data_IF_040133392771
#
_entry.id   IF_040133392771
#
_cell.length_a   1.000
_cell.length_b   1.000
_cell.length_c   1.000
_cell.angle_alpha   90.00
_cell.angle_beta   90.00
_cell.angle_gamma   90.00
#
_symmetry.space_group_name_H-M   'P 1'
#
loop_
_entity.id
_entity.type
_entity.pdbx_description
1 polymer ?
#
# COMPACT_ATOMS: atom_id res chain seq x y z
N UNK A 1 5.93 -2.40 -7.66
CA UNK A 1 5.76 -1.04 -6.96
C UNK A 1 6.45 0.23 -7.34
N UNK A 2 5.87 1.63 -7.22
CA UNK A 2 6.58 2.69 -7.68
C UNK A 2 7.50 2.67 -7.29
N UNK A 3 8.94 3.01 -7.60
CA UNK A 3 9.93 3.34 -6.66
C UNK A 3 9.57 5.12 -6.04
N UNK A 4 10.06 5.11 -5.16
CA UNK A 4 9.88 6.66 -4.51
C UNK A 4 8.18 6.83 -3.75
N UNK A 5 7.22 6.39 -4.06
CA UNK A 5 6.16 5.95 -3.39
C UNK A 5 6.64 5.98 -1.55
N UNK A 6 7.27 6.94 -1.04
CA UNK A 6 6.83 6.97 0.66
C UNK A 6 6.14 6.82 1.33
N UNK A 7 5.08 5.80 1.40
CA UNK A 7 3.49 5.70 2.22
C UNK A 7 3.54 6.34 3.22
N UNK A 8 4.93 6.50 4.09
CA UNK A 8 4.60 6.54 5.51
C UNK A 8 4.86 7.95 5.34
N UNK A 9 4.89 8.83 4.45
CA UNK A 9 4.83 10.11 4.78
C UNK A 9 3.50 10.86 5.47
N UNK A 10 3.57 11.78 6.20
CA UNK A 10 2.31 12.28 7.62
C UNK A 10 0.92 12.51 6.55
N UNK A 11 1.77 13.13 5.70
CA UNK A 11 0.41 13.56 4.55
C UNK A 11 -0.61 12.34 3.81
N UNK A 12 0.14 11.64 3.72
CA UNK A 12 -0.98 10.46 2.79
C UNK A 12 -1.93 9.36 4.20
N UNK A 13 -1.09 9.44 5.10
CA UNK A 13 -1.97 8.83 6.19
C UNK A 13 -3.37 9.93 6.54
N UNK A 14 -3.06 11.26 6.75
CA UNK A 14 -3.79 12.05 6.81
C UNK A 14 -5.03 12.09 6.03
N UNK A 15 -4.39 11.84 3.93
CA UNK A 15 -5.67 11.55 2.86
C UNK A 15 -6.46 10.35 2.96
N UNK A 16 -5.20 8.91 3.98
CA UNK A 16 -6.13 8.10 4.00
C UNK A 16 -6.97 7.99 5.03
N UNK A 17 -7.17 8.78 5.92
CA UNK A 17 -7.99 9.05 7.01
C UNK A 17 -9.63 9.67 6.65
N UNK A 18 -8.69 10.83 6.08
CA UNK A 18 -10.01 11.48 5.15
C UNK A 18 -10.87 10.92 4.66
N UNK A 19 -10.20 10.43 3.28
CA UNK A 19 -10.84 9.74 2.67
C UNK A 19 -12.16 8.54 3.00
N UNK A 20 -11.52 7.37 3.96
CA UNK A 20 -11.87 6.78 4.73
C UNK A 20 -13.55 7.14 5.70
N UNK A 21 -13.16 8.51 6.42
CA UNK A 21 -14.11 9.02 6.75
C UNK A 21 -15.42 9.84 5.57
N UNK A 22 -14.78 10.01 4.57
CA UNK A 22 -16.18 10.25 3.77
C UNK A 22 -16.66 9.55 3.13
N UNK A 23 -16.12 8.43 2.97
CA UNK A 23 -16.46 6.60 2.63
C UNK A 23 -17.45 6.75 3.21
N UNK A 24 -17.27 6.60 4.45
CA UNK A 24 -18.19 6.37 5.81
C UNK A 24 -19.27 6.91 5.27
N UNK A 25 -19.18 8.47 5.40
CA UNK A 25 -20.09 9.31 5.90
C UNK A 25 -21.17 9.24 4.74
N UNK A 26 -20.60 9.04 3.32
CA UNK A 26 -21.03 8.47 2.10
C UNK A 26 -21.71 7.05 1.67
N UNK A 27 -21.48 6.64 2.66
CA UNK A 27 -21.97 5.04 2.22
C UNK A 27 -21.19 4.84 0.85
N UNK A 28 -20.38 4.75 0.55
CA UNK A 28 -19.36 4.45 -0.37
C UNK A 28 -18.24 3.10 -0.04
N UNK A 29 -17.83 2.82 -0.76
CA UNK A 29 -16.80 1.62 -0.85
C UNK A 29 -14.87 2.71 -0.94
N UNK A 30 -14.58 2.03 0.03
CA UNK A 30 -12.97 3.18 -0.39
C UNK A 30 -12.01 1.30 -0.99
N UNK A 31 -11.59 1.96 -2.28
CA UNK A 31 -10.91 0.99 -2.99
C UNK A 31 -8.73 1.40 -2.57
N UNK A 32 -7.91 0.99 -2.44
CA UNK A 32 -6.74 1.05 -2.39
C UNK A 32 -5.54 0.23 -2.91
N UNK A 33 -4.64 0.41 -3.02
CA UNK A 33 -3.20 -0.30 -3.47
C UNK A 33 -2.25 -0.16 -2.73
N UNK A 34 -1.53 -0.84 -2.43
CA UNK A 34 -0.10 -1.00 -1.18
C UNK A 34 1.23 -1.79 -1.91
N UNK A 35 2.03 -1.34 -1.20
CA UNK A 35 3.37 -2.60 -1.81
C UNK A 35 3.47 -3.56 -0.93
N UNK A 36 3.88 -4.54 -1.47
CA UNK A 36 4.31 -5.41 -0.82
C UNK A 36 5.33 -5.75 0.46
N UNK A 37 6.31 -4.33 0.79
CA UNK A 37 6.74 -4.14 2.23
C UNK A 37 6.53 -2.72 2.53
N UNK A 38 5.18 -2.30 2.56
CA UNK A 38 4.89 -1.25 3.27
C UNK A 38 4.80 -1.65 4.88
N UNK A 39 5.01 -0.53 5.10
CA UNK A 39 5.08 -0.58 7.06
C UNK A 39 4.07 -1.32 7.47
N UNK A 40 3.76 -1.97 8.73
CA UNK A 40 3.01 -2.62 9.54
C UNK A 40 1.74 -1.61 10.10
N UNK A 41 2.03 -0.54 10.52
CA UNK A 41 1.64 0.36 10.98
C UNK A 41 0.63 1.01 10.09
N UNK A 42 1.09 1.49 9.06
CA UNK A 42 0.57 1.99 7.40
C UNK A 42 -1.14 0.66 6.93
N UNK A 43 -0.54 -0.51 6.92
CA UNK A 43 -0.97 -1.69 6.76
C UNK A 43 -2.47 -1.76 7.94
N UNK A 44 -2.50 -1.49 8.96
CA UNK A 44 -3.16 -1.50 9.78
C UNK A 44 -4.14 -0.54 9.43
N UNK A 45 -3.16 0.91 9.32
CA UNK A 45 -4.40 2.11 8.72
C UNK A 45 -5.20 1.49 7.46
N UNK A 46 -4.36 1.15 6.46
CA UNK A 46 -5.36 0.73 5.21
C UNK A 46 -6.23 -0.16 5.36
N UNK A 47 -6.19 -1.34 6.27
CA UNK A 47 -6.91 -2.37 6.77
C UNK A 47 -8.23 -1.80 7.49
N UNK A 48 -8.10 -1.11 8.37
CA UNK A 48 -9.29 0.09 9.06
C UNK A 48 -9.77 0.81 8.02
N UNK A 49 -9.75 1.27 7.07
CA UNK A 49 -10.42 2.59 6.34
C UNK A 49 -11.09 1.70 5.02
N UNK A 50 -10.04 0.93 4.29
CA UNK A 50 -10.60 0.17 2.86
C UNK A 50 -11.34 -1.22 2.62
N UNK A 51 -12.46 -1.38 2.10
CA UNK A 51 -13.03 -2.35 2.00
C UNK A 51 -12.46 -3.23 1.25
N UNK A 52 -11.49 -2.85 -0.06
CA UNK A 52 -10.51 -3.73 -0.80
C UNK A 52 -9.29 -3.24 -0.83
N UNK A 53 -8.34 -3.91 -1.08
CA UNK A 53 -7.18 -3.67 -1.10
C UNK A 53 -6.05 -4.13 -1.87
N UNK A 54 -5.41 -3.63 -3.04
CA UNK A 54 -5.02 -4.73 -3.87
C UNK A 54 -3.52 -4.31 -3.33
N UNK A 55 -2.82 -6.09 -3.53
CA UNK A 55 -1.49 -6.07 -2.88
C UNK A 55 -0.42 -6.14 -3.91
N UNK A 56 0.38 -5.03 -3.97
CA UNK A 56 1.01 -4.88 -5.32
C UNK A 56 1.05 -5.47 -6.98
N UNK A 57 1.74 -4.61 -7.63
CA UNK A 57 1.47 -5.36 -8.87
C UNK A 57 2.13 -6.25 -9.21
N UNK A 58 1.94 -7.31 -10.12
CA UNK A 58 3.12 -8.31 -10.58
C UNK A 58 4.43 -7.74 -11.36
N UNK A 59 4.39 -6.77 -11.99
CA UNK A 59 5.76 -6.38 -12.12
C UNK A 59 6.52 -5.80 -10.85
N UNK A 60 5.79 -5.46 -9.65
CA UNK A 60 6.58 -4.98 -8.72
C UNK A 60 6.96 -6.22 -7.85
N UNK A 61 6.18 -7.42 -7.95
CA UNK A 61 7.00 -8.85 -7.44
C UNK A 61 8.23 -8.99 -8.31
N UNK A 62 8.07 -9.12 -9.34
CA UNK A 62 8.96 -9.50 -10.58
C UNK A 62 10.43 -9.00 -10.66
N UNK A 63 10.48 -7.67 -10.26
CA UNK A 63 11.29 -6.67 -10.42
C UNK A 63 12.19 -6.61 -8.87
N UNK A 64 11.30 -6.87 -8.16
CA UNK A 64 11.65 -6.74 -6.51
C UNK A 64 12.50 -8.78 -6.60
N UNK A 65 12.00 -9.77 -7.13
CA UNK A 65 12.14 -10.72 -7.08
C UNK A 65 13.88 -11.12 -8.21
N UNK A 66 13.67 -10.16 -8.81
CA UNK A 66 15.22 -10.14 -9.98
C UNK A 66 15.83 -9.31 -9.02
N UNK A 67 15.73 -8.23 -8.29
CA UNK A 67 16.79 -7.54 -7.67
C UNK A 67 17.41 -8.49 -6.55
N UNK A 68 16.47 -9.14 -5.82
CA UNK A 68 16.94 -10.24 -4.67
C UNK A 68 18.14 -10.96 -5.35
N UNK A 69 17.29 -11.65 -6.09
CA UNK A 69 18.68 -12.93 -6.87
C UNK A 69 19.69 -11.95 -7.47
N UNK A 70 20.04 -10.80 -7.95
CA UNK A 70 20.92 -10.39 -8.19
C UNK A 70 21.87 -9.72 -7.13
N UNK A 71 21.28 -9.56 -6.02
CA UNK A 71 21.96 -9.62 -4.73
C UNK A 71 22.64 -10.66 -4.17
N UNK A 72 22.37 -11.78 -4.60
CA UNK A 72 23.09 -13.12 -4.01
C UNK A 72 21.75 -13.13 -2.63
N UNK A 73 20.69 -13.16 -2.52
CA UNK A 73 19.75 -12.92 -1.61
C UNK A 73 18.92 -14.38 -1.80
N UNK A 74 18.48 -15.03 -2.64
CA UNK A 74 17.80 -15.76 -3.19
C UNK A 74 16.24 -15.35 -3.63
N UNK A 75 15.72 -16.18 -3.86
CA UNK A 75 14.07 -16.18 -3.78
C UNK A 75 13.58 -15.84 -2.11
#
# INVERSE_FOLDING_TARGET
GIPGANYTHPTMRHWLEKSGELCRKYNLALYTTTAMNTDPAYMELVCSHANMICMSSDMGIFSKGCQRVLEGKGF
#
